data_IF_261748092539
#
_entry.id   IF_261748092539
#
_cell.length_a   1.000
_cell.length_b   1.000
_cell.length_c   1.000
_cell.angle_alpha   90.00
_cell.angle_beta   90.00
_cell.angle_gamma   90.00
#
_symmetry.space_group_name_H-M   'P 1'
#
loop_
_entity.id
_entity.type
_entity.pdbx_description
1 polymer ?
#
# COMPACT_ATOMS: atom_id res chain seq x y z
N UNK A 1 -6.64 -15.51 18.21
CA UNK A 1 -6.52 -14.29 17.21
C UNK A 1 -5.09 -13.78 18.05
N UNK A 2 -4.45 -12.78 17.51
CA UNK A 2 -2.73 -12.18 18.22
C UNK A 2 -3.76 -11.35 19.70
N UNK A 3 -2.72 -12.05 20.75
CA UNK A 3 -2.83 -11.64 21.72
C UNK A 3 -4.02 -11.18 22.73
N UNK A 4 -5.15 -12.63 21.99
CA UNK A 4 -6.10 -12.52 22.56
C UNK A 4 -7.58 -11.06 22.51
N UNK A 5 -7.15 -10.25 21.31
CA UNK A 5 -7.61 -9.00 21.07
C UNK A 5 -7.28 -8.06 21.67
N UNK A 6 -6.37 -7.97 23.06
CA UNK A 6 -6.14 -7.11 23.78
C UNK A 6 -5.58 -5.81 22.71
N UNK A 7 -5.97 -4.95 22.72
CA UNK A 7 -5.87 -3.76 21.60
C UNK A 7 -4.63 -2.84 21.99
N UNK A 8 -4.45 -2.58 23.58
CA UNK A 8 -3.49 -2.30 23.69
C UNK A 8 -1.87 -3.06 23.66
N UNK A 9 -2.12 -4.19 23.94
CA UNK A 9 -1.01 -5.21 23.12
C UNK A 9 -0.51 -5.07 21.81
N UNK A 10 -1.46 -5.08 20.92
CA UNK A 10 -1.72 -4.51 19.07
C UNK A 10 -1.20 -3.93 18.83
N UNK A 11 -1.59 -2.51 19.22
CA UNK A 11 -1.01 -1.18 19.61
C UNK A 11 0.45 -1.02 19.42
N UNK A 12 0.86 -1.47 21.22
CA UNK A 12 2.54 -1.03 21.53
C UNK A 12 3.13 -2.45 20.49
N UNK A 13 2.90 -3.72 20.31
CA UNK A 13 3.84 -4.27 19.49
C UNK A 13 3.82 -3.95 17.83
N UNK A 14 2.80 -3.52 17.57
CA UNK A 14 2.42 -3.14 16.11
C UNK A 14 3.48 -1.31 15.61
N UNK A 15 3.44 -0.83 16.50
CA UNK A 15 4.03 -0.08 16.69
C UNK A 15 5.40 -0.23 16.93
N UNK A 16 6.34 -0.66 17.51
CA UNK A 16 7.40 -1.49 18.10
C UNK A 16 7.78 -1.94 17.18
N UNK A 17 7.41 -2.70 16.19
CA UNK A 17 7.85 -3.49 15.04
C UNK A 17 8.02 -2.51 13.66
N UNK A 18 7.13 -1.62 13.91
CA UNK A 18 7.56 -0.28 12.84
C UNK A 18 8.65 0.25 12.69
N UNK A 19 8.99 0.94 13.89
CA UNK A 19 9.66 1.66 14.49
C UNK A 19 11.44 1.01 14.10
N UNK A 20 11.48 -0.32 15.20
CA UNK A 20 12.56 -0.98 14.98
C UNK A 20 13.01 -0.96 13.36
N UNK A 21 12.35 -1.80 12.74
CA UNK A 21 13.03 -1.79 11.40
C UNK A 21 12.73 -0.51 10.44
N UNK A 22 12.32 0.22 10.70
CA UNK A 22 12.35 1.64 10.21
C UNK A 22 13.62 2.20 10.10
N UNK A 23 14.01 1.96 11.10
CA UNK A 23 15.33 2.77 11.90
C UNK A 23 16.21 1.97 11.57
N UNK A 24 16.57 0.55 11.52
CA UNK A 24 17.23 -0.31 11.03
C UNK A 24 17.88 -0.29 9.31
N UNK A 25 16.82 0.08 8.82
CA UNK A 25 17.06 0.38 6.92
C UNK A 25 17.38 1.82 6.98
N UNK A 26 17.20 2.77 7.67
CA UNK A 26 17.26 4.12 7.45
C UNK A 26 18.63 5.37 7.34
N UNK A 27 19.70 4.16 8.10
CA UNK A 27 21.39 4.92 7.44
C UNK A 27 20.91 4.33 6.13
N UNK A 28 20.93 3.29 5.69
CA UNK A 28 20.63 2.60 4.33
C UNK A 28 20.10 3.38 3.29
N UNK A 29 18.97 3.65 3.56
CA UNK A 29 17.82 4.71 2.56
C UNK A 29 17.85 5.79 2.46
N UNK A 30 18.28 6.59 3.67
CA UNK A 30 18.21 8.01 3.99
C UNK A 30 19.68 8.41 4.68
N UNK A 31 20.61 8.61 4.21
CA UNK A 31 22.10 8.54 4.99
C UNK A 31 22.16 9.80 5.78
N UNK A 32 21.52 10.70 5.04
CA UNK A 32 21.26 12.09 5.33
C UNK A 32 20.38 12.34 6.85
N UNK A 33 20.15 11.42 7.39
CA UNK A 33 18.83 11.09 8.22
C UNK A 33 19.27 10.25 8.55
N UNK A 34 20.31 9.81 8.93
CA UNK A 34 20.88 8.20 9.84
C UNK A 34 20.65 8.22 11.27
N UNK A 35 21.03 9.98 11.56
CA UNK A 35 20.62 10.31 12.94
C UNK A 35 19.44 11.06 13.63
N UNK A 36 18.30 10.83 12.94
CA UNK A 36 17.48 11.19 13.02
C UNK A 36 16.37 9.89 13.92
N UNK A 37 15.51 10.35 14.91
CA UNK A 37 14.85 8.74 15.47
C UNK A 37 13.25 8.66 15.31
N UNK A 38 13.49 8.68 14.11
CA UNK A 38 11.77 8.35 13.32
C UNK A 38 10.78 7.70 14.62
N UNK A 39 9.65 8.13 14.82
CA UNK A 39 8.72 7.73 15.15
C UNK A 39 6.99 7.08 14.77
N UNK A 40 6.39 6.41 15.12
CA UNK A 40 5.02 6.09 14.70
C UNK A 40 3.54 5.76 15.52
N UNK A 41 2.87 6.41 15.27
CA UNK A 41 1.80 6.17 16.08
C UNK A 41 1.02 4.94 15.48
N UNK A 42 0.41 4.02 16.25
CA UNK A 42 -0.88 2.58 15.61
C UNK A 42 -1.91 3.05 16.38
N UNK A 43 -2.69 3.08 15.34
CA UNK A 43 -5.03 2.64 15.70
C UNK A 43 -4.80 1.53 15.15
N UNK A 44 -5.62 0.71 16.03
CA UNK A 44 -6.74 -0.11 15.95
C UNK A 44 -7.85 -0.08 16.22
N UNK A 45 -8.83 -0.10 15.24
CA UNK A 45 -10.35 0.03 14.55
C UNK A 45 -10.71 -1.34 14.18
N UNK A 46 -12.40 -1.27 14.53
CA UNK A 46 -12.98 -2.68 14.38
C UNK A 46 -14.11 -2.06 12.89
N UNK A 47 -14.37 -2.64 12.09
CA UNK A 47 -15.01 -2.65 10.92
C UNK A 47 -16.26 -3.76 10.76
N UNK A 48 -17.62 -2.86 11.07
CA UNK A 48 -18.78 -4.06 11.56
C UNK A 48 -19.09 -4.65 9.68
N UNK A 49 -18.08 -4.61 8.58
CA UNK A 49 -18.22 -5.61 7.70
C UNK A 49 -17.34 -5.53 6.64
N UNK A 50 -16.82 -6.31 6.22
CA UNK A 50 -16.43 -6.42 4.71
C UNK A 50 -15.79 -5.28 3.68
N UNK A 51 -17.57 -5.02 3.57
CA UNK A 51 -17.75 -4.04 2.31
C UNK A 51 -17.35 -2.39 3.21
N UNK A 52 -17.65 -1.93 4.35
CA UNK A 52 -16.69 -0.99 4.90
C UNK A 52 -15.41 -0.78 5.13
N UNK A 53 -14.69 -2.33 5.41
CA UNK A 53 -13.22 -2.94 5.19
C UNK A 53 -13.05 -1.84 3.50
N UNK A 54 -13.31 -2.59 2.91
CA UNK A 54 -13.26 -1.87 1.69
C UNK A 54 -13.76 -0.48 1.22
N UNK A 55 -14.46 0.10 1.51
CA UNK A 55 -14.60 1.32 1.79
C UNK A 55 -13.36 2.28 2.43
N UNK A 56 -13.09 1.86 3.42
CA UNK A 56 -12.04 2.30 4.02
C UNK A 56 -10.64 2.13 3.38
N UNK A 57 -10.32 0.66 2.67
CA UNK A 57 -9.37 1.29 1.61
C UNK A 57 -9.65 2.22 0.71
N UNK A 58 -10.51 2.37 0.05
CA UNK A 58 -10.71 3.28 -0.89
C UNK A 58 -10.59 4.67 -0.71
N UNK A 59 -10.98 4.93 0.71
CA UNK A 59 -10.79 6.33 1.39
C UNK A 59 -9.15 6.28 1.26
N UNK A 60 -8.51 5.34 2.37
CA UNK A 60 -7.12 5.54 2.55
C UNK A 60 -6.48 5.99 0.89
N UNK A 61 -6.80 5.03 -0.59
CA UNK A 61 -6.45 5.62 -1.47
C UNK A 61 -6.34 6.45 -2.02
N UNK A 62 -7.76 7.47 -1.74
CA UNK A 62 -7.89 8.91 -2.17
C UNK A 62 -7.18 9.83 -1.72
N UNK A 63 -7.15 9.45 -0.39
CA UNK A 63 -6.36 10.47 0.52
C UNK A 63 -4.93 10.42 0.28
N UNK A 64 -4.29 9.44 -0.12
CA UNK A 64 -2.67 8.95 -0.67
C UNK A 64 -2.90 10.01 -1.92
N UNK A 65 -3.95 9.56 -2.95
CA UNK A 65 -4.04 10.42 -3.97
C UNK A 65 -3.75 11.73 -3.56
N UNK A 66 -4.60 12.64 -3.06
CA UNK A 66 -4.71 13.93 -3.01
C UNK A 66 -3.30 14.56 -2.07
N UNK A 67 -2.68 13.64 -1.20
CA UNK A 67 -1.52 13.77 -0.58
C UNK A 67 -0.13 14.04 -1.62
N UNK A 68 -0.15 13.08 -2.95
CA UNK A 68 0.99 12.83 -3.90
C UNK A 68 1.03 14.75 -4.73
N UNK A 69 -0.20 14.41 -5.00
CA UNK A 69 -0.81 15.55 -6.26
C UNK A 69 -0.29 17.07 -5.07
N UNK A 70 -0.45 17.06 -3.70
CA UNK A 70 -0.30 18.50 -3.41
C UNK A 70 1.52 18.05 -2.86
N UNK A 71 2.10 17.58 -2.89
CA UNK A 71 3.26 17.05 -2.51
C UNK A 71 4.35 17.31 -3.68
N UNK A 72 3.98 17.19 -4.91
CA UNK A 72 4.27 17.27 -6.18
C UNK A 72 4.08 19.08 -6.72
N UNK A 73 3.16 19.07 -6.41
CA UNK A 73 2.79 20.58 -6.28
C UNK A 73 3.77 21.46 -5.83
N UNK A 74 3.96 21.23 -4.27
CA UNK A 74 4.42 21.77 -3.55
C UNK A 74 6.15 21.84 -3.98
N UNK A 75 6.38 21.03 -4.49
CA UNK A 75 8.24 21.25 -5.25
C UNK A 75 8.21 22.36 -6.44
N UNK A 76 7.03 22.85 -6.92
CA UNK A 76 7.02 24.48 -7.46
C UNK A 76 6.18 25.55 -6.85
N UNK A 77 5.74 25.61 -6.26
CA UNK A 77 4.54 26.14 -5.91
C UNK A 77 5.14 26.29 -4.02
N UNK A 78 5.02 27.29 -3.79
CA UNK A 78 5.08 27.84 -1.56
C UNK A 78 3.75 27.30 -1.48
N UNK A 79 3.79 27.10 0.10
CA UNK A 79 2.34 26.51 0.90
C UNK A 79 1.32 27.71 0.71
N UNK A 80 1.70 28.63 0.77
CA UNK A 80 0.55 30.17 0.32
C UNK A 80 -0.16 29.99 -0.96
N UNK A 81 0.13 29.66 -2.01
CA UNK A 81 0.21 29.70 -3.34
C UNK A 81 -1.23 28.41 -3.75
N UNK A 82 -0.37 27.18 -2.85
CA UNK A 82 -1.21 25.96 -2.84
C UNK A 82 -2.62 25.87 -1.57
N UNK A 83 -2.82 27.06 -0.89
CA UNK A 83 -3.36 27.32 -0.01
C UNK A 83 -5.06 27.24 -0.41
N UNK A 84 -5.93 26.93 0.09
CA UNK A 84 -7.26 26.14 -0.74
C UNK A 84 -7.55 25.39 -2.15
N UNK A 85 -6.33 25.55 -2.71
CA UNK A 85 -6.22 24.79 -4.21
C UNK A 85 -6.87 23.47 -4.67
N UNK A 86 -7.71 23.09 -5.06
CA UNK A 86 -8.37 21.88 -5.28
C UNK A 86 -7.64 20.71 -6.71
N UNK A 87 -7.35 19.30 -6.40
CA UNK A 87 -7.39 18.84 -6.91
C UNK A 87 -6.71 18.68 -8.55
N UNK A 88 -7.67 19.36 -9.21
CA UNK A 88 -8.01 19.40 -10.32
C UNK A 88 -7.33 20.79 -11.07
N UNK A 89 -6.81 21.86 -10.02
CA UNK A 89 -6.26 23.03 -10.38
C UNK A 89 -4.72 22.89 -10.18
N UNK A 90 -4.40 21.57 -9.17
CA UNK A 90 -3.23 21.46 -9.07
C UNK A 90 -2.77 20.69 -9.83
N UNK A 91 -3.14 19.54 -10.51
CA UNK A 91 -2.69 19.29 -12.14
C UNK A 91 -2.52 20.51 -13.22
N UNK A 92 -3.41 21.08 -13.11
CA UNK A 92 -3.65 22.20 -14.20
C UNK A 92 -1.95 23.18 -13.90
N UNK A 93 -2.01 23.55 -12.46
CA UNK A 93 -0.73 24.31 -12.31
C UNK A 93 0.73 23.31 -12.78
N UNK A 94 0.99 21.59 -12.00
CA UNK A 94 2.06 21.13 -12.44
C UNK A 94 2.67 21.04 -13.86
N UNK A 95 0.50 20.84 -15.22
CA UNK A 95 1.06 20.95 -16.47
C UNK A 95 1.65 22.16 -16.64
N UNK A 96 0.94 23.49 -15.87
CA UNK A 96 1.71 24.75 -16.56
C UNK A 96 3.19 24.68 -16.26
N UNK A 97 3.81 23.70 -15.80
CA UNK A 97 5.56 23.49 -15.08
C UNK A 97 6.01 22.74 -15.89
N UNK A 98 5.26 22.07 -17.02
CA UNK A 98 5.35 21.18 -17.86
C UNK A 98 5.91 19.53 -16.99
N UNK A 99 5.16 19.52 -16.20
CA UNK A 99 4.97 18.17 -15.31
C UNK A 99 3.63 17.31 -14.99
N UNK A 100 3.09 16.29 -15.73
CA UNK A 100 2.43 15.33 -16.52
C UNK A 100 2.31 14.44 -15.30
N UNK A 101 1.27 14.78 -13.97
CA UNK A 101 1.12 13.88 -12.63
C UNK A 101 0.63 12.51 -13.61
N UNK A 102 0.39 12.55 -14.20
CA UNK A 102 -0.64 11.09 -14.77
C UNK A 102 0.40 9.97 -14.94
N UNK A 103 1.78 10.15 -15.43
CA UNK A 103 3.18 9.74 -15.71
C UNK A 103 3.53 9.24 -14.89
N UNK A 104 3.27 9.40 -13.50
CA UNK A 104 3.93 9.49 -12.31
C UNK A 104 3.66 7.78 -11.65
N UNK A 105 4.43 7.22 -11.41
CA UNK A 105 4.39 6.04 -11.38
C UNK A 105 3.20 5.54 -10.19
N UNK A 106 2.62 4.68 -10.58
CA UNK A 106 1.24 4.21 -9.46
C UNK A 106 1.54 4.28 -8.11
N UNK A 107 2.37 3.89 -7.85
CA UNK A 107 2.96 3.60 -6.07
C UNK A 107 2.93 5.10 -5.74
N UNK A 108 3.56 5.76 -6.19
CA UNK A 108 3.64 7.68 -5.87
C UNK A 108 2.26 8.16 -5.76
N UNK A 109 1.34 7.51 -6.44
CA UNK A 109 -0.44 8.50 -6.30
C UNK A 109 -0.91 7.77 -5.46
N UNK A 110 -1.03 6.58 -5.40
CA UNK A 110 -2.27 5.46 -4.83
C UNK A 110 -1.85 5.12 -3.47
N UNK A 111 -0.20 4.38 -3.28
CA UNK A 111 0.17 4.10 -2.15
C UNK A 111 0.45 2.50 -3.30
N UNK A 112 1.17 1.62 -1.87
CA UNK A 112 1.65 0.15 -2.55
C UNK A 112 0.56 -0.80 -1.46
N UNK A 113 -0.24 -1.79 -2.25
CA UNK A 113 -0.88 -2.69 -1.51
C UNK A 113 0.27 -4.24 -1.70
N UNK A 114 0.30 -4.94 -0.32
CA UNK A 114 0.76 -5.80 -0.32
C UNK A 114 0.12 -6.91 0.53
N UNK A 115 0.52 -8.37 0.16
CA UNK A 115 -0.38 -9.04 0.08
C UNK A 115 0.44 -10.48 0.62
N UNK A 116 0.37 -11.24 1.56
CA UNK A 116 0.62 -12.57 1.68
C UNK A 116 0.45 -13.93 0.59
N UNK A 117 1.44 -14.09 -0.11
CA UNK A 117 0.86 -14.94 -0.82
C UNK A 117 2.02 -16.54 -0.75
N UNK A 118 1.09 -17.67 -0.81
CA UNK A 118 2.35 -18.88 -0.94
C UNK A 118 2.87 -19.38 -2.58
N UNK A 119 4.09 -19.23 -2.43
CA UNK A 119 5.03 -19.39 -3.61
C UNK A 119 5.63 -20.90 -3.45
N UNK A 120 5.26 -21.40 -4.92
CA UNK A 120 6.05 -22.76 -4.69
C UNK A 120 7.54 -22.72 -4.80
N UNK A 121 8.95 -22.74 -4.10
CA UNK A 121 10.30 -22.80 -4.16
C UNK A 121 10.70 -24.09 -4.39
N UNK A 122 11.88 -24.12 -5.09
CA UNK A 122 12.77 -25.13 -5.19
C UNK A 122 13.61 -24.48 -4.36
N UNK A 123 13.98 -25.59 -3.19
CA UNK A 123 15.39 -25.37 -2.19
C UNK A 123 16.79 -25.63 -2.58
N UNK A 124 16.74 -24.72 -2.67
CA UNK A 124 18.63 -24.21 -2.67
C UNK A 124 19.60 -25.77 -2.12
N UNK A 125 20.40 -26.49 -2.87
CA UNK A 125 21.06 -27.82 -2.92
C UNK A 125 21.36 -27.16 -1.41
N UNK A 126 22.21 -26.21 -0.75
CA UNK A 126 22.53 -25.92 0.32
C UNK A 126 21.79 -25.70 1.81
N UNK A 127 20.34 -25.46 1.36
CA UNK A 127 19.34 -25.70 2.73
C UNK A 127 18.47 -26.96 2.60
N UNK A 128 18.94 -27.46 1.39
CA UNK A 128 18.51 -29.17 1.49
C UNK A 128 19.54 -30.22 2.31
N UNK A 129 20.83 -30.12 2.20
CA UNK A 129 21.76 -30.58 2.59
C UNK A 129 21.66 -30.50 4.45
N UNK A 130 20.95 -29.51 4.89
CA UNK A 130 20.94 -29.20 6.64
C UNK A 130 19.74 -29.74 6.58
N UNK A 131 18.52 -30.86 5.62
CA UNK A 131 17.97 -30.76 6.39
C UNK A 131 18.20 -33.09 6.72
N UNK A 132 17.35 -33.67 7.52
CA UNK A 132 18.15 -34.88 7.91
C UNK A 132 17.35 -35.39 6.40
N UNK A 133 17.87 -36.66 5.95
CA UNK A 133 17.57 -37.10 4.41
C UNK A 133 16.30 -37.80 4.74
N UNK A 134 15.76 -38.15 5.86
CA UNK A 134 13.97 -38.39 5.71
C UNK A 134 13.44 -37.65 5.86
N UNK A 135 13.51 -36.52 5.78
CA UNK A 135 12.58 -35.11 5.69
C UNK A 135 13.23 -34.14 4.76
N UNK A 136 13.98 -34.30 3.53
CA UNK A 136 14.35 -33.78 2.97
C UNK A 136 12.61 -33.99 1.61
N UNK A 137 12.15 -32.35 1.45
CA UNK A 137 11.39 -32.49 0.58
C UNK A 137 12.06 -32.76 -0.82
N UNK A 138 11.19 -33.71 -1.81
CA UNK A 138 11.18 -33.99 -2.84
C UNK A 138 11.24 -33.04 -4.17
N UNK A 139 9.94 -32.01 -4.07
CA UNK A 139 9.33 -31.21 -4.54
C UNK A 139 9.26 -30.06 -4.37
N UNK A 140 8.69 -28.72 -4.74
CA UNK A 140 8.71 -27.28 -4.32
C UNK A 140 8.36 -27.41 -2.64
N UNK A 141 8.54 -26.83 -2.14
CA UNK A 141 8.24 -26.32 -1.19
C UNK A 141 7.20 -24.90 -0.85
N UNK A 142 6.17 -25.01 -0.66
CA UNK A 142 5.36 -23.84 -0.20
C UNK A 142 5.83 -22.57 0.68
N UNK A 143 6.33 -21.49 0.34
CA UNK A 143 6.76 -20.30 1.11
C UNK A 143 5.82 -19.64 0.87
N UNK A 144 5.58 -18.76 2.19
CA UNK A 144 4.99 -17.52 2.39
C UNK A 144 5.95 -16.13 2.27
N UNK A 145 5.45 -15.48 0.91
CA UNK A 145 6.08 -14.48 0.56
C UNK A 145 5.53 -13.08 0.74
N UNK A 146 5.45 -11.85 0.75
CA UNK A 146 5.08 -10.91 0.95
C UNK A 146 4.98 -10.45 -0.35
N UNK A 147 4.54 -9.73 -0.81
CA UNK A 147 4.45 -9.45 -2.13
C UNK A 147 3.51 -8.00 -2.87
N UNK A 148 3.96 -7.12 -3.45
CA UNK A 148 3.41 -5.89 -3.61
C UNK A 148 2.53 -6.25 -4.80
N UNK A 149 1.40 -5.94 -4.94
CA UNK A 149 0.05 -6.57 -5.48
C UNK A 149 -0.04 -5.01 -6.67
N UNK A 150 -0.28 -5.26 -8.10
CA UNK A 150 -0.30 -4.17 -8.75
C UNK A 150 -2.29 -4.48 -8.79
N UNK A 151 -2.60 -3.36 -7.79
CA UNK A 151 -3.87 -2.83 -7.85
C UNK A 151 -4.40 -1.44 -8.72
N UNK A 152 -5.73 -1.86 -9.33
CA UNK A 152 -6.75 -1.03 -9.86
C UNK A 152 -6.81 -0.38 -9.11
N UNK A 153 -7.62 1.04 -9.59
CA UNK A 153 -8.53 1.68 -8.64
C UNK A 153 -9.27 1.18 -7.89
N UNK A 154 -9.46 1.09 -6.40
CA UNK A 154 -10.58 0.20 -5.71
C UNK A 154 -11.84 1.11 -6.05
N UNK A 155 -11.87 2.04 -6.60
CA UNK A 155 -13.34 2.45 -6.75
C UNK A 155 -13.93 1.79 -8.19
N UNK A 156 -12.97 1.75 -8.90
CA UNK A 156 -13.13 0.79 -10.30
C UNK A 156 -13.37 -0.55 -10.59
N UNK A 157 -12.97 -1.21 -9.55
CA UNK A 157 -13.21 -2.32 -8.56
C UNK A 157 -14.84 -3.32 -8.62
N UNK A 158 -15.01 -3.79 -9.78
CA UNK A 158 -16.61 -4.78 -9.51
C UNK A 158 -16.70 -5.68 -8.19
N UNK A 159 -15.68 -6.40 -7.91
CA UNK A 159 -15.37 -7.34 -7.04
C UNK A 159 -14.05 -6.68 -5.88
N UNK A 160 -14.53 -5.63 -5.52
CA UNK A 160 -12.68 -5.18 -4.75
C UNK A 160 -13.07 -6.37 -3.34
N UNK A 161 -14.42 -6.45 -2.68
CA UNK A 161 -14.15 -6.88 -1.50
C UNK A 161 -13.35 -8.66 -2.12
N UNK A 162 -13.63 -9.14 -3.04
CA UNK A 162 -13.45 -10.68 -2.86
C UNK A 162 -11.61 -10.03 -3.50
N UNK A 163 -11.52 -9.04 -4.48
CA UNK A 163 -9.88 -8.80 -4.63
C UNK A 163 -9.31 -8.61 -3.01
N UNK A 164 -9.39 -7.87 -2.09
CA UNK A 164 -8.67 -7.11 -1.37
C UNK A 164 -8.38 -8.49 -0.28
N UNK A 165 -9.76 -9.21 0.28
CA UNK A 165 -9.74 -9.98 1.56
C UNK A 165 -9.65 -12.08 1.16
N UNK A 166 -10.11 -12.04 -0.68
CA UNK A 166 -10.26 -13.03 -1.07
C UNK A 166 -9.39 -13.80 -1.96
N UNK A 167 -8.53 -12.96 -2.22
CA UNK A 167 -7.57 -12.69 -3.28
C UNK A 167 -8.30 -13.37 -4.67
N UNK A 168 -8.92 -12.80 -5.46
CA UNK A 168 -9.84 -12.67 -6.33
C UNK A 168 -9.10 -12.44 -7.00
N UNK A 169 -9.52 -12.26 -8.61
CA UNK A 169 -8.78 -11.50 -9.85
C UNK A 169 -9.74 -10.14 -10.13
N UNK A 170 -9.04 -9.07 -10.22
CA UNK A 170 -9.60 -8.07 -10.40
C UNK A 170 -10.53 -8.14 -11.29
N UNK A 171 -11.82 -7.80 -10.92
CA UNK A 171 -12.94 -7.64 -12.46
C UNK A 171 -13.13 -5.86 -12.05
N UNK A 172 -13.45 -5.00 -13.46
CA UNK A 172 -13.46 -3.74 -13.53
C UNK A 172 -15.27 -3.70 -13.55
N UNK A 173 -15.96 -2.87 -13.39
CA UNK A 173 -17.20 -1.74 -13.44
C UNK A 173 -17.12 -1.52 -14.77
N UNK A 174 -18.31 -2.18 -15.31
CA UNK A 174 -18.21 -1.83 -16.37
C UNK A 174 -19.01 -0.07 -16.79
N UNK A 175 -18.99 0.58 -18.24
CA UNK A 175 -19.35 1.48 -18.00
C UNK A 175 -20.48 2.24 -17.22
N UNK A 176 -21.53 1.19 -17.71
CA UNK A 176 -22.85 1.47 -16.88
C UNK A 176 -23.10 1.35 -15.08
N UNK A 177 -22.07 1.14 -14.91
CA UNK A 177 -21.78 1.10 -13.29
C UNK A 177 -20.90 1.98 -12.07
N UNK A 178 -20.47 2.85 -13.97
CA UNK A 178 -19.41 4.08 -12.91
C UNK A 178 -20.41 5.02 -12.63
N UNK A 179 -20.34 6.28 -11.51
CA UNK A 179 -20.64 7.46 -11.78
C UNK A 179 -20.75 8.36 -13.05
N UNK A 180 -21.61 8.78 -13.44
CA UNK A 180 -21.77 9.87 -13.95
C UNK A 180 -20.26 10.62 -14.29
N UNK A 181 -19.53 10.97 -13.13
CA UNK A 181 -18.44 11.73 -13.66
C UNK A 181 -17.09 11.52 -13.65
N UNK A 182 -17.43 9.44 -14.03
CA UNK A 182 -15.81 9.06 -14.29
C UNK A 182 -16.35 8.36 -15.05
N UNK A 183 -17.35 8.63 -16.16
CA UNK A 183 -17.88 7.89 -17.44
C UNK A 183 -17.45 8.62 -18.72
N UNK A 184 -16.38 9.45 -18.68
CA UNK A 184 -16.33 10.91 -19.43
C UNK A 184 -14.89 10.88 -19.71
N UNK A 185 -14.24 10.20 -18.99
CA UNK A 185 -12.40 10.05 -18.94
C UNK A 185 -11.87 8.70 -19.38
#
# INVERSE_FOLDING_TARGET
MLFDGRIQKWVSSLTAIAVRHFNDMLAEHLPKKAHAEPEFDCRVWQVPSLELARENFEWRETDATKNAITMAASAFYSPRQLHKVGAAAKHDLLMAKGVNFNEYPAFFKRGTYVRRETVLKMLPQETLAKIPENRRPTGPVGRSEVRAVDMPPIARLANGVDVLFFRAAPELKTVAQLPLVQQAA
#
